data_IF_731160915288
#
_entry.id   IF_731160915288
#
_cell.length_a   1.000
_cell.length_b   1.000
_cell.length_c   1.000
_cell.angle_alpha   90.00
_cell.angle_beta   90.00
_cell.angle_gamma   90.00
#
_symmetry.space_group_name_H-M   'P 1'
#
loop_
_entity.id
_entity.type
_entity.pdbx_description
1 polymer ?
#
# COMPACT_ATOMS: atom_id res chain seq x y z
N UNK A 1 11.92 -8.35 -8.39
CA UNK A 1 11.14 -8.16 -6.92
C UNK A 1 11.79 -7.08 -6.10
N UNK A 2 10.40 -6.18 -5.94
CA UNK A 2 10.44 -5.05 -4.80
C UNK A 2 10.63 -5.05 -3.67
N UNK A 3 10.58 -4.79 -3.03
CA UNK A 3 11.13 -4.88 -0.93
C UNK A 3 11.46 -3.64 -0.64
N UNK A 4 10.66 -3.36 0.64
CA UNK A 4 11.12 -2.40 1.23
C UNK A 4 12.19 -2.43 3.04
N UNK A 5 13.47 -1.12 3.22
CA UNK A 5 14.32 -1.76 4.22
C UNK A 5 15.23 -0.73 3.95
N UNK A 6 15.84 -0.70 5.36
CA UNK A 6 16.86 0.30 5.37
C UNK A 6 18.05 0.48 4.38
N UNK A 7 18.66 1.22 3.86
CA UNK A 7 19.59 1.04 2.84
C UNK A 7 20.94 1.63 3.35
N UNK A 8 21.69 0.92 3.75
CA UNK A 8 23.01 1.58 4.32
C UNK A 8 22.80 2.85 5.71
N UNK A 9 23.10 3.68 5.48
CA UNK A 9 22.92 4.61 6.46
C UNK A 9 21.59 5.59 6.01
N UNK A 10 20.71 5.22 5.22
CA UNK A 10 19.84 5.79 4.68
C UNK A 10 18.17 5.41 5.61
N UNK A 11 17.68 6.49 5.41
CA UNK A 11 16.04 5.48 6.15
C UNK A 11 15.42 4.50 5.26
N UNK A 12 14.52 4.16 5.74
CA UNK A 12 13.54 3.19 4.84
C UNK A 12 13.42 3.73 3.51
N UNK A 13 13.58 2.62 2.48
CA UNK A 13 13.13 3.15 0.88
C UNK A 13 12.80 2.06 0.24
N UNK A 14 12.49 1.81 -1.02
CA UNK A 14 11.71 1.14 -1.94
C UNK A 14 13.14 0.37 -2.58
N UNK A 15 13.47 -0.96 -2.33
CA UNK A 15 14.73 -1.84 -3.31
C UNK A 15 14.08 -2.82 -4.20
N UNK A 16 14.61 -2.66 -5.11
CA UNK A 16 14.58 -3.55 -6.45
C UNK A 16 15.56 -4.45 -6.32
N UNK A 17 15.33 -5.78 -6.53
CA UNK A 17 16.25 -7.02 -6.86
C UNK A 17 17.04 -6.93 -8.89
N UNK A 18 18.00 -7.61 -8.73
CA UNK A 18 17.31 -8.11 -10.29
C UNK A 18 16.60 -9.02 -10.65
N UNK A 19 16.30 -8.67 -11.91
CA UNK A 19 15.32 -9.64 -12.34
C UNK A 19 15.83 -10.57 -12.28
N UNK A 20 14.29 -12.18 -12.27
CA UNK A 20 14.92 -13.42 -12.29
C UNK A 20 13.63 -13.98 -13.26
N UNK A 21 13.92 -14.84 -13.47
CA UNK A 21 13.22 -16.07 -14.80
C UNK A 21 11.91 -16.58 -13.12
N UNK A 22 12.21 -17.45 -12.39
CA UNK A 22 11.82 -17.63 -11.17
C UNK A 22 11.82 -17.37 -9.85
N UNK A 23 10.96 -17.29 -8.78
CA UNK A 23 11.27 -16.86 -7.41
C UNK A 23 12.32 -17.26 -6.77
N UNK A 24 12.27 -18.43 -6.67
CA UNK A 24 13.71 -18.98 -6.07
C UNK A 24 14.93 -18.40 -6.49
N UNK A 25 15.22 -17.74 -7.99
CA UNK A 25 15.71 -17.24 -8.39
C UNK A 25 16.69 -16.09 -7.87
N UNK A 26 16.03 -15.12 -7.06
CA UNK A 26 16.40 -13.95 -6.66
C UNK A 26 17.05 -13.75 -5.99
N UNK A 27 18.08 -13.09 -6.00
CA UNK A 27 19.74 -12.71 -5.20
C UNK A 27 19.51 -11.59 -4.10
N UNK A 28 19.34 -11.57 -2.94
CA UNK A 28 19.45 -10.39 -2.04
C UNK A 28 20.47 -10.00 -2.17
N UNK A 29 21.60 -9.87 -2.37
CA UNK A 29 23.01 -8.68 -2.86
C UNK A 29 22.91 -7.68 -4.18
N UNK A 30 21.50 -8.17 -4.94
CA UNK A 30 21.81 -6.88 -6.45
C UNK A 30 20.90 -6.22 -5.72
N UNK A 31 20.22 -5.83 -4.62
CA UNK A 31 19.19 -5.56 -3.85
C UNK A 31 20.04 -4.03 -4.27
N UNK A 32 18.89 -2.80 -4.82
CA UNK A 32 19.58 -1.45 -4.77
C UNK A 32 18.05 -0.67 -4.88
N UNK A 33 18.29 0.97 -4.52
CA UNK A 33 17.32 1.43 -3.67
C UNK A 33 17.05 2.17 -5.17
N UNK A 34 15.64 1.84 -5.12
CA UNK A 34 14.63 2.67 -6.49
C UNK A 34 14.12 3.56 -6.39
N UNK A 35 13.44 3.60 -5.21
CA UNK A 35 12.34 4.82 -4.45
C UNK A 35 13.30 5.25 -3.14
N UNK A 36 13.43 6.48 -3.16
CA UNK A 36 14.17 6.84 -1.51
C UNK A 36 13.21 8.25 -1.48
N UNK A 37 13.30 8.71 0.08
CA UNK A 37 12.97 9.86 0.56
C UNK A 37 13.45 11.17 -0.18
N UNK A 38 12.60 12.09 -0.21
CA UNK A 38 13.31 13.33 -1.16
C UNK A 38 13.88 14.54 0.27
N UNK A 39 14.75 15.29 0.15
CA UNK A 39 14.95 16.04 0.49
C UNK A 39 14.07 17.51 0.56
N UNK A 40 13.93 18.14 1.90
CA UNK A 40 13.02 19.28 1.76
C UNK A 40 13.51 20.54 0.76
N UNK A 41 12.56 20.66 0.30
CA UNK A 41 12.90 21.71 -0.38
C UNK A 41 12.41 23.30 -0.05
N UNK A 42 11.08 23.40 0.64
CA UNK A 42 10.62 24.52 1.00
C UNK A 42 10.49 24.62 2.55
N UNK A 43 10.43 25.25 3.62
CA UNK A 43 10.70 24.53 4.49
C UNK A 43 8.61 24.72 5.31
N UNK A 44 7.95 24.84 4.30
CA UNK A 44 6.51 24.26 3.90
C UNK A 44 6.24 22.45 3.49
N UNK A 45 7.66 22.11 2.97
CA UNK A 45 7.49 20.89 2.62
C UNK A 45 7.53 19.73 3.67
N UNK A 46 6.62 18.61 3.77
CA UNK A 46 6.88 17.89 4.77
C UNK A 46 6.79 16.16 3.77
N UNK A 47 7.75 16.24 3.45
CA UNK A 47 8.31 15.31 2.46
C UNK A 47 7.83 13.90 3.45
N UNK A 48 7.81 12.81 2.84
CA UNK A 48 7.72 11.54 3.70
C UNK A 48 9.14 11.06 4.01
N UNK A 49 9.57 10.99 5.56
CA UNK A 49 10.90 10.65 5.69
C UNK A 49 11.18 9.33 5.31
N UNK A 50 10.32 8.37 5.04
CA UNK A 50 10.76 6.51 4.53
C UNK A 50 9.63 6.51 3.85
N UNK A 51 9.86 5.48 3.01
CA UNK A 51 8.50 4.75 1.87
C UNK A 51 8.64 3.26 2.28
N UNK A 52 7.82 2.55 2.21
CA UNK A 52 7.52 1.64 2.55
C UNK A 52 6.75 0.10 1.55
N UNK A 53 6.60 -0.97 2.26
CA UNK A 53 5.76 -1.41 1.57
C UNK A 53 4.70 -1.36 0.24
N UNK A 54 5.65 -1.34 -0.93
CA UNK A 54 5.30 -1.29 -2.43
C UNK A 54 4.06 -1.67 -3.06
N UNK A 55 2.92 -1.06 -3.42
CA UNK A 55 2.44 -2.15 -4.67
C UNK A 55 2.80 -2.07 -5.70
N UNK A 56 2.83 -2.30 -6.44
CA UNK A 56 3.61 -2.85 -7.65
C UNK A 56 2.66 -2.63 -9.10
N UNK A 57 2.48 -2.31 -9.87
CA UNK A 57 1.60 -2.89 -11.12
C UNK A 57 2.24 -2.27 -12.15
N UNK A 58 1.91 -3.21 -13.62
CA UNK A 58 2.01 -2.38 -14.91
C UNK A 58 0.56 -2.31 -15.70
N UNK A 59 0.29 -0.80 -15.89
CA UNK A 59 -0.78 0.12 -16.64
C UNK A 59 -0.54 0.66 -17.60
N UNK A 60 -1.27 0.37 -18.09
CA UNK A 60 -1.08 2.06 -19.50
C UNK A 60 0.07 2.00 -19.45
N UNK A 61 0.98 1.30 -20.32
CA UNK A 61 2.23 0.90 -21.14
C UNK A 61 3.70 1.46 -19.78
N UNK A 62 3.17 1.82 -18.73
CA UNK A 62 3.74 2.05 -17.34
C UNK A 62 4.13 1.07 -16.42
N UNK A 63 5.12 1.64 -15.70
CA UNK A 63 4.93 0.73 -13.91
C UNK A 63 4.42 1.75 -13.01
N UNK A 64 3.47 1.06 -12.31
CA UNK A 64 3.03 2.14 -11.49
C UNK A 64 3.78 1.55 -9.90
N UNK A 65 3.93 2.72 -9.21
CA UNK A 65 4.46 1.98 -7.48
C UNK A 65 3.44 3.13 -6.74
N UNK A 66 2.66 1.92 -5.46
CA UNK A 66 1.86 2.98 -4.60
C UNK A 66 3.25 2.43 -3.34
N UNK A 67 3.31 3.59 -2.70
CA UNK A 67 4.20 3.05 -1.50
C UNK A 67 3.52 3.57 -0.62
N UNK A 68 3.78 3.42 0.91
CA UNK A 68 3.18 3.97 1.85
C UNK A 68 4.85 5.15 2.54
N UNK A 69 4.33 6.33 2.61
CA UNK A 69 5.53 7.25 2.80
C UNK A 69 4.82 7.97 4.08
N UNK A 70 6.11 7.76 5.68
CA UNK A 70 5.46 8.34 6.57
C UNK A 70 5.85 9.79 6.87
N UNK A 71 5.11 10.47 6.65
CA UNK A 71 5.04 12.06 6.90
C UNK A 71 4.35 12.17 8.12
N UNK A 72 4.69 13.36 8.20
CA UNK A 72 3.98 14.17 9.70
C UNK A 72 3.07 13.01 10.44
N UNK A 73 4.24 12.38 10.81
CA UNK A 73 3.58 11.22 12.16
C UNK A 73 2.76 10.26 11.77
N UNK A 74 2.87 10.05 10.29
CA UNK A 74 1.47 9.50 9.72
C UNK A 74 2.00 8.53 8.40
N UNK A 75 1.34 7.47 8.39
CA UNK A 75 1.17 6.90 7.27
C UNK A 75 0.33 6.96 6.14
N UNK A 76 0.57 7.55 4.91
CA UNK A 76 0.20 7.83 3.47
C UNK A 76 0.40 7.12 2.27
N UNK A 77 -0.37 7.16 1.76
CA UNK A 77 0.04 6.64 0.02
C UNK A 77 0.49 8.07 -0.76
N UNK A 78 1.54 7.34 -1.24
CA UNK A 78 2.32 7.86 -2.50
C UNK A 78 2.70 7.28 -3.66
N UNK A 79 2.27 8.30 -5.01
CA UNK A 79 2.34 7.71 -6.37
C UNK A 79 3.62 7.69 -6.84
N UNK A 80 4.67 6.90 -7.66
CA UNK A 80 5.62 7.32 -8.45
C UNK A 80 5.07 5.92 -9.73
N UNK A 81 5.80 6.20 -11.36
CA UNK A 81 5.64 6.11 -12.50
C UNK A 81 7.03 5.75 -13.13
N UNK A 82 6.99 4.75 -13.71
CA UNK A 82 8.41 4.25 -14.31
C UNK A 82 8.02 3.68 -15.56
N UNK A 83 9.10 4.22 -16.98
CA UNK A 83 8.40 3.34 -18.22
C UNK A 83 9.55 1.79 -18.06
N UNK A 84 10.62 1.46 -16.90
CA UNK A 84 11.42 0.14 -17.30
C UNK A 84 11.03 -0.14 -15.69
N UNK A 85 10.60 0.07 -14.75
CA UNK A 85 10.40 0.09 -13.30
C UNK A 85 12.17 -0.21 -12.61
N UNK A 86 13.17 0.70 -13.36
CA UNK A 86 14.26 0.97 -12.49
C UNK A 86 14.08 2.60 -12.13
N UNK A 87 13.83 3.33 -13.27
CA UNK A 87 13.67 4.95 -13.24
C UNK A 87 12.47 5.36 -12.67
N UNK A 88 11.98 5.70 -11.32
CA UNK A 88 11.26 6.17 -10.73
C UNK A 88 10.98 7.74 -10.52
N UNK A 89 9.89 8.46 -10.86
CA UNK A 89 9.24 9.59 -10.96
C UNK A 89 7.96 9.69 -10.38
N UNK A 90 7.78 10.75 -9.17
CA UNK A 90 6.42 10.88 -8.11
C UNK A 90 5.82 11.34 -9.55
N UNK A 91 4.52 10.86 -9.42
CA UNK A 91 3.49 11.67 -10.25
C UNK A 91 2.68 12.28 -9.40
N UNK A 92 2.42 13.67 -10.08
CA UNK A 92 1.88 14.86 -9.40
C UNK A 92 2.49 15.70 -8.57
N UNK A 93 2.31 16.18 -7.18
CA UNK A 93 3.06 16.65 -6.47
C UNK A 93 3.81 15.71 -5.07
N UNK A 94 4.95 15.18 -5.05
CA UNK A 94 5.89 14.13 -4.40
C UNK A 94 5.37 14.55 -2.96
N UNK A 95 5.07 15.34 -2.29
CA UNK A 95 4.57 15.93 -0.79
C UNK A 95 3.05 15.80 -0.59
N UNK A 96 1.84 15.37 -1.73
CA UNK A 96 1.09 15.19 -1.52
C UNK A 96 0.69 14.06 -1.72
N UNK A 97 0.11 13.19 -0.58
CA UNK A 97 -0.75 11.94 -0.38
C UNK A 97 -2.15 12.09 -1.23
N UNK A 98 -2.49 10.63 -1.92
CA UNK A 98 -2.83 10.40 -2.96
C UNK A 98 -4.73 10.43 -2.39
N UNK A 99 -4.44 9.82 -1.24
CA UNK A 99 -5.86 9.80 -0.56
C UNK A 99 -5.68 11.10 0.93
N UNK A 100 -6.62 11.96 0.61
CA UNK A 100 -6.85 12.88 2.22
C UNK A 100 -7.36 11.80 3.45
N UNK A 101 -6.98 11.89 4.69
CA UNK A 101 -7.73 11.49 5.70
C UNK A 101 -8.84 11.69 5.87
N UNK A 102 -10.26 11.05 6.53
CA UNK A 102 -11.21 11.57 7.16
C UNK A 102 -12.05 10.51 7.19
N UNK A 103 -12.77 10.40 7.83
CA UNK A 103 -13.97 9.02 8.12
C UNK A 103 -13.35 8.21 9.17
N UNK A 104 -13.68 6.56 8.84
CA UNK A 104 -13.23 5.40 9.82
C UNK A 104 -11.50 5.54 9.31
N UNK A 105 -11.15 5.99 8.45
CA UNK A 105 -9.41 6.57 8.19
C UNK A 105 -8.67 7.70 8.40
N UNK A 106 -9.40 8.33 9.01
CA UNK A 106 -8.05 9.38 9.81
C UNK A 106 -7.05 9.47 10.76
N UNK A 107 -6.96 7.89 10.44
CA UNK A 107 -5.49 7.91 11.41
C UNK A 107 -4.06 7.54 10.52
N UNK A 108 -4.10 6.42 9.39
CA UNK A 108 -3.58 6.75 8.34
C UNK A 108 -4.04 5.76 6.99
N UNK A 109 -3.57 5.92 6.17
CA UNK A 109 -4.10 5.19 4.51
C UNK A 109 -2.81 4.28 4.46
N UNK A 110 -3.12 3.28 3.62
CA UNK A 110 -1.97 2.12 2.71
C UNK A 110 -2.60 1.88 1.67
N UNK A 111 -1.32 1.72 0.64
CA UNK A 111 -2.20 0.66 -0.67
C UNK A 111 -2.39 -0.18 -0.22
N UNK A 112 -2.96 -1.64 -0.95
CA UNK A 112 -3.20 -2.85 -0.91
C UNK A 112 -3.10 -3.42 -2.18
N UNK A 113 -3.76 -3.20 -3.12
CA UNK A 113 -4.27 -3.80 -4.22
C UNK A 113 -4.68 -2.93 -5.37
N UNK A 114 -4.62 -2.93 -6.74
CA UNK A 114 -4.94 -2.18 -7.68
C UNK A 114 -5.27 -3.37 -8.80
N UNK A 115 -6.36 -3.76 -8.82
CA UNK A 115 -7.26 -4.27 -9.63
C UNK A 115 -7.93 -3.90 -10.98
N UNK A 116 -7.92 -4.27 -12.37
CA UNK A 116 -8.78 -3.40 -13.64
C UNK A 116 -10.05 -4.06 -13.73
N UNK A 117 -10.82 -2.52 -13.59
CA UNK A 117 -12.20 -2.55 -14.03
C UNK A 117 -12.62 -2.03 -15.55
N UNK A 118 -13.65 -2.31 -15.59
CA UNK A 118 -14.41 -1.84 -17.45
C UNK A 118 -14.00 -0.36 -17.96
N UNK A 119 -14.05 0.62 -16.69
CA UNK A 119 -13.82 1.79 -16.89
C UNK A 119 -12.57 2.52 -16.23
N UNK A 120 -11.24 1.42 -15.99
CA UNK A 120 -10.60 2.31 -14.90
C UNK A 120 -10.19 0.97 -13.89
N UNK A 121 -9.85 1.63 -12.56
CA UNK A 121 -8.94 0.50 -11.92
C UNK A 121 -9.77 0.75 -10.07
N UNK A 122 -10.09 -0.27 -9.81
CA UNK A 122 -10.48 -0.36 -8.03
C UNK A 122 -9.13 -0.22 -7.40
N UNK A 123 -9.08 0.51 -6.71
CA UNK A 123 -8.12 0.60 -5.56
C UNK A 123 -8.22 0.20 -4.22
N UNK A 124 -7.70 -0.67 -3.83
CA UNK A 124 -7.77 -1.04 -2.80
C UNK A 124 -6.94 -0.77 -1.26
N UNK A 125 -7.45 -0.01 -0.65
CA UNK A 125 -6.36 0.15 0.37
C UNK A 125 -7.04 0.35 1.66
N UNK A 126 -5.85 0.55 2.43
CA UNK A 126 -5.69 0.01 4.32
C UNK A 126 -6.22 1.36 4.72
N UNK A 127 -7.12 1.33 6.29
CA UNK A 127 -7.50 2.78 7.05
C UNK A 127 -7.23 2.36 8.28
N UNK A 128 -7.25 3.07 9.21
CA UNK A 128 -7.66 3.05 10.84
C UNK A 128 -8.00 4.25 11.02
N UNK A 129 -8.56 4.47 12.38
CA UNK A 129 -9.71 5.43 12.77
C UNK A 129 -8.80 5.33 14.19
N UNK A 130 -8.27 7.21 14.36
CA UNK A 130 -7.66 7.25 15.82
C UNK A 130 -8.20 6.67 16.72
N UNK A 131 -9.90 6.72 16.72
CA UNK A 131 -10.12 6.19 17.95
C UNK A 131 -10.47 4.71 18.51
N UNK A 132 -9.99 3.63 17.03
CA UNK A 132 -10.22 2.96 17.52
C UNK A 132 -9.27 2.28 19.02
N UNK A 133 -9.53 1.46 19.30
CA UNK A 133 -8.20 0.65 20.16
C UNK A 133 -7.25 0.21 19.68
N UNK A 134 -5.76 0.70 19.44
CA UNK A 134 -4.82 0.33 19.18
C UNK A 134 -5.03 0.58 17.54
N UNK A 135 -5.21 1.89 16.98
CA UNK A 135 -5.25 2.27 15.89
C UNK A 135 -4.18 2.26 14.92
N UNK A 136 -3.14 1.26 15.50
CA UNK A 136 -1.99 0.84 14.56
C UNK A 136 -1.99 -0.82 14.11
N UNK A 137 -2.61 -1.12 14.88
CA UNK A 137 -3.06 -2.62 14.83
C UNK A 137 -4.56 -2.54 14.21
N UNK A 138 -5.32 -2.22 14.73
CA UNK A 138 -6.78 -2.12 14.43
C UNK A 138 -7.00 -1.54 12.74
N UNK A 139 -6.68 -2.68 11.80
CA UNK A 139 -6.53 -1.74 10.40
C UNK A 139 -7.96 -3.11 9.75
N UNK A 140 -8.37 -2.12 8.98
CA UNK A 140 -9.67 -2.52 8.00
C UNK A 140 -9.48 -1.90 6.47
N UNK A 141 -10.33 -2.62 5.88
CA UNK A 141 -9.91 -2.32 4.11
C UNK A 141 -11.07 -1.11 3.72
N UNK A 142 -11.09 -0.60 3.08
CA UNK A 142 -11.37 0.64 1.89
C UNK A 142 -11.50 -0.07 0.28
N UNK A 143 -12.07 1.00 -0.19
CA UNK A 143 -12.31 0.95 -1.98
C UNK A 143 -12.07 2.61 -2.27
N UNK A 144 -11.19 2.53 -3.27
CA UNK A 144 -11.48 3.38 -4.02
C UNK A 144 -11.56 3.28 -5.15
N UNK A 145 -11.92 4.51 -6.31
CA UNK A 145 -11.55 4.03 -7.90
C UNK A 145 -11.06 5.14 -8.54
N UNK A 146 -9.85 4.86 -9.56
CA UNK A 146 -9.15 5.81 -10.55
C UNK A 146 -9.48 5.40 -11.81
N UNK A 147 -9.42 6.76 -12.25
CA UNK A 147 -9.41 6.63 -13.93
C UNK A 147 -8.72 6.46 -14.54
N UNK A 148 -7.24 7.64 -13.80
CA UNK A 148 -6.07 7.42 -14.33
C UNK A 148 -5.26 7.06 -14.05
N UNK A 149 -5.44 6.36 -12.78
CA UNK A 149 -4.33 5.41 -11.94
C UNK A 149 -3.49 6.33 -11.01
N UNK A 150 -4.24 7.55 -10.64
CA UNK A 150 -3.85 8.67 -9.91
C UNK A 150 -4.26 9.59 -8.74
N UNK A 151 -5.68 9.88 -9.32
CA UNK A 151 -7.15 10.65 -8.67
C UNK A 151 -7.79 9.63 -8.51
N UNK A 152 -7.59 9.52 -7.00
CA UNK A 152 -8.58 8.38 -6.13
C UNK A 152 -9.82 9.07 -5.85
N UNK A 153 -11.03 8.11 -6.54
CA UNK A 153 -12.66 8.61 -5.56
C UNK A 153 -12.65 7.93 -4.61
N UNK A 154 -12.96 7.87 -3.33
CA UNK A 154 -13.03 7.31 -2.54
C UNK A 154 -14.27 6.54 -2.58
N UNK A 155 -14.57 5.42 -2.18
CA UNK A 155 -15.75 4.49 -2.59
C UNK A 155 -16.36 4.43 -1.16
N UNK A 156 -15.27 4.61 0.10
CA UNK A 156 -15.88 3.88 1.09
C UNK A 156 -15.75 4.81 2.18
N UNK A 157 -16.29 6.14 1.70
CA UNK A 157 -15.34 7.49 3.53
C UNK A 157 -16.50 7.48 4.61
N UNK A 158 -17.41 6.65 4.45
CA UNK A 158 -18.37 6.92 6.08
C UNK A 158 -17.86 5.14 6.91
N UNK A 159 -17.34 4.09 6.00
CA UNK A 159 -17.36 3.28 6.86
C UNK A 159 -16.35 1.92 5.64
N UNK A 160 -15.49 1.05 6.74
CA UNK A 160 -14.61 0.11 5.69
C UNK A 160 -15.68 -0.59 4.65
N UNK A 161 -15.01 -1.43 4.03
CA UNK A 161 -15.61 -2.44 2.94
C UNK A 161 -15.82 -3.52 4.05
N UNK A 162 -14.62 -3.65 4.47
CA UNK A 162 -14.31 -4.96 5.13
C UNK A 162 -13.34 -4.44 6.48
N UNK A 163 -14.10 -5.58 7.38
CA UNK A 163 -13.01 -5.28 8.81
C UNK A 163 -12.93 -7.05 9.36
N UNK A 164 -12.27 -7.11 10.07
CA UNK A 164 -11.32 -8.83 10.41
C UNK A 164 -13.00 -8.85 11.63
N UNK A 165 -13.44 -10.23 11.43
CA UNK A 165 -14.25 -10.79 11.95
C UNK A 165 -14.15 -11.99 13.08
N UNK A 166 -12.96 -11.85 13.20
CA UNK A 166 -12.21 -13.07 14.67
C UNK A 166 -12.65 -12.27 15.71
N UNK A 167 -13.74 -12.68 16.50
CA UNK A 167 -14.00 -12.81 17.94
C UNK A 167 -12.83 -13.05 19.01
N UNK A 168 -13.29 -12.39 20.48
CA UNK A 168 -12.35 -12.46 21.03
C UNK A 168 -10.94 -12.34 20.94
N UNK A 169 -10.26 -11.37 20.13
CA UNK A 169 -9.09 -10.83 20.42
C UNK A 169 -9.24 -8.67 20.66
N UNK A 170 -8.01 -8.64 20.69
CA UNK A 170 -7.75 -7.06 20.75
C UNK A 170 -7.24 -6.60 19.65
N UNK A 171 -7.06 -7.24 18.94
CA UNK A 171 -6.82 -6.58 17.27
C UNK A 171 -7.64 -7.04 16.36
N UNK A 172 -8.44 -6.06 15.87
CA UNK A 172 -9.28 -6.41 14.39
C UNK A 172 -8.54 -6.24 13.11
N UNK A 173 -7.78 -6.88 13.41
CA UNK A 173 -6.30 -6.53 11.74
C UNK A 173 -6.93 -7.87 10.90
N UNK A 174 -7.32 -6.96 9.75
CA UNK A 174 -7.39 -7.17 8.50
C UNK A 174 -6.80 -6.59 7.63
N UNK A 175 -5.27 -6.88 7.33
CA UNK A 175 -3.85 -6.39 6.57
C UNK A 175 -3.50 -6.65 5.64
N UNK A 176 -2.33 -6.04 5.15
CA UNK A 176 -1.60 -6.73 3.79
C UNK A 176 -2.24 -7.58 3.14
N UNK A 177 -3.43 -6.80 2.27
CA UNK A 177 -4.22 -7.76 1.49
C UNK A 177 -4.10 -7.65 -0.03
N UNK A 178 -3.54 -8.60 -0.26
CA UNK A 178 -3.48 -8.99 -1.89
C UNK A 178 -4.67 -8.96 -2.22
N UNK A 179 -4.99 -8.48 -3.43
CA UNK A 179 -6.48 -8.97 -3.88
C UNK A 179 -6.49 -9.29 -5.86
N UNK A 180 -6.71 -10.67 -6.50
CA UNK A 180 -6.41 -11.27 -7.60
C UNK A 180 -7.55 -11.80 -8.04
N UNK A 181 -7.81 -11.99 -9.32
CA UNK A 181 -8.50 -12.24 -10.18
C UNK A 181 -7.82 -13.33 -10.57
N UNK A 182 -8.90 -14.94 -10.19
CA UNK A 182 -8.32 -16.34 -10.24
C UNK A 182 -9.73 -16.84 -11.11
N UNK A 183 -9.74 -17.46 -12.57
CA UNK A 183 -10.46 -18.06 -13.47
C UNK A 183 -11.68 -17.05 -12.64
N UNK A 184 -12.17 -15.80 -12.91
CA UNK A 184 -13.60 -14.84 -12.53
C UNK A 184 -14.00 -14.95 -11.39
N UNK A 185 -12.93 -15.34 -10.23
CA UNK A 185 -13.37 -15.21 -8.81
C UNK A 185 -11.84 -13.89 -8.37
N UNK A 186 -12.22 -13.60 -7.17
CA UNK A 186 -11.45 -12.46 -6.29
C UNK A 186 -11.43 -13.16 -5.51
N UNK A 187 -10.04 -13.78 -5.46
CA UNK A 187 -8.73 -14.01 -4.17
C UNK A 187 -8.50 -13.50 -3.35
N UNK A 188 -8.34 -12.80 -2.47
CA UNK A 188 -8.14 -11.77 -1.38
C UNK A 188 -7.37 -12.84 -0.41
N UNK A 189 -5.92 -12.46 -0.09
CA UNK A 189 -5.16 -12.92 0.89
C UNK A 189 -4.67 -12.23 2.19
N UNK A 190 -5.54 -11.92 2.90
CA UNK A 190 -4.92 -11.26 3.73
C UNK A 190 -4.06 -11.85 5.27
N UNK A 191 -3.95 -10.87 6.26
CA UNK A 191 -3.27 -11.12 7.64
C UNK A 191 -4.09 -10.75 8.31
N UNK A 192 -4.66 -11.72 8.87
CA UNK A 192 -5.64 -11.72 10.13
C UNK A 192 -5.77 -12.21 11.23
N UNK A 193 -6.01 -10.94 12.68
CA UNK A 193 -5.26 -11.81 14.13
C UNK A 193 -6.32 -12.85 14.13
N UNK A 194 -5.86 -13.93 15.27
CA UNK A 194 -6.69 -14.80 15.75
C UNK A 194 -7.01 -14.51 17.16
N UNK A 195 -7.72 -15.49 18.00
CA UNK A 195 -8.51 -14.73 19.06
C UNK A 195 -7.41 -15.29 19.99
N UNK A 196 -5.86 -16.24 19.88
CA UNK A 196 -4.85 -15.94 20.76
C UNK A 196 -3.76 -14.62 20.72
N UNK A 197 -3.79 -13.91 19.79
CA UNK A 197 -3.32 -12.81 19.62
C UNK A 197 -2.05 -13.03 18.57
N UNK A 198 -1.80 -13.91 18.28
CA UNK A 198 -1.32 -13.74 16.67
C UNK A 198 -1.80 -13.94 15.74
N UNK A 199 -1.78 -13.78 14.49
CA UNK A 199 -1.38 -13.34 13.18
C UNK A 199 -1.42 -15.06 12.05
N UNK A 200 -2.29 -14.32 11.57
CA UNK A 200 -2.19 -15.80 10.46
C UNK A 200 -2.47 -15.29 8.52
N UNK A 201 -2.56 -15.66 7.94
CA UNK A 201 -2.54 -15.47 6.52
C UNK A 201 -4.01 -16.06 6.23
N UNK A 202 -4.73 -15.53 5.52
CA UNK A 202 -5.95 -15.98 5.44
C UNK A 202 -6.72 -15.69 4.20
N UNK A 203 -7.21 -16.82 2.93
CA UNK A 203 -7.89 -16.67 1.61
C UNK A 203 -9.09 -16.74 1.94
N UNK A 204 -9.42 -15.51 1.30
CA UNK A 204 -11.14 -15.28 1.22
C UNK A 204 -11.53 -15.39 -0.39
N UNK A 205 -12.43 -15.93 -0.68
CA UNK A 205 -13.01 -16.30 -2.19
C UNK A 205 -14.21 -15.49 -2.57
N UNK A 206 -14.36 -14.76 -3.64
CA UNK A 206 -15.60 -13.92 -3.62
C UNK A 206 -16.00 -14.31 -5.11
N UNK A 207 -17.09 -14.82 -5.29
CA UNK A 207 -17.86 -14.77 -6.90
C UNK A 207 -18.63 -13.76 -6.81
#
# INVERSE_FOLDING_TARGET
>A
LYLCGPWKDRPWCILKLDDAANPADFVASTAKPVITPRAKTFERDLPPVEYKDPVITFAEGAYHAYVIGYARQNERIYHFSSPDGETWTPVGNPYEPLLPLGGWHDFFTRPASILPAPAGYLFVYEGSKLSWHDPVYNIATGLAFTFDLHRLIDLTPEAPLAVSTTPNTNFATLRYSSWLTVNGETWIYAEAACADETHEIRLFKVK
#
